data_IF_184702072982
#
_entry.id   IF_184702072982
#
_cell.length_a   1.000
_cell.length_b   1.000
_cell.length_c   1.000
_cell.angle_alpha   90.00
_cell.angle_beta   90.00
_cell.angle_gamma   90.00
#
_symmetry.space_group_name_H-M   'P 1'
#
loop_
_entity.id
_entity.type
_entity.pdbx_description
1 polymer ?
#
# COMPACT_ATOMS: atom_id res chain seq x y z
N UNK A 1 18.28 8.99 11.12
CA UNK A 1 17.84 8.17 11.42
C UNK A 1 18.60 6.93 11.24
N UNK A 2 19.03 5.89 11.35
CA UNK A 2 20.10 4.96 11.10
C UNK A 2 18.80 3.98 9.81
N UNK A 3 18.70 3.45 8.71
CA UNK A 3 18.52 2.93 7.61
C UNK A 3 17.97 1.35 8.54
N UNK A 4 17.01 0.16 8.94
CA UNK A 4 17.08 -0.65 9.35
C UNK A 4 16.80 -1.31 8.12
N UNK A 5 17.69 -2.52 7.51
CA UNK A 5 17.30 -3.14 6.39
C UNK A 5 17.16 -4.60 6.88
N UNK A 6 15.70 -5.26 6.32
CA UNK A 6 15.16 -6.69 6.66
C UNK A 6 16.02 -7.68 5.69
N UNK A 7 16.63 -8.54 6.09
CA UNK A 7 16.51 -9.51 4.96
C UNK A 7 16.32 -11.29 5.57
N UNK A 8 16.40 -12.12 4.91
CA UNK A 8 15.99 -13.58 4.98
C UNK A 8 15.05 -13.77 5.60
N UNK A 9 14.16 -13.28 5.16
CA UNK A 9 12.42 -13.27 5.49
C UNK A 9 12.19 -14.79 4.93
N UNK A 10 11.74 -15.89 6.44
CA UNK A 10 11.17 -17.25 5.81
C UNK A 10 9.65 -17.06 6.08
N UNK A 11 9.46 -16.69 7.64
CA UNK A 11 7.87 -16.55 8.35
C UNK A 11 7.95 -14.94 7.86
N UNK A 12 6.43 -15.11 7.59
CA UNK A 12 6.00 -13.72 7.19
C UNK A 12 5.46 -12.99 8.81
N UNK A 13 5.73 -12.08 8.63
CA UNK A 13 4.92 -11.36 9.80
C UNK A 13 4.39 -9.48 9.52
N UNK A 14 3.79 -9.57 10.39
CA UNK A 14 3.08 -8.19 11.01
C UNK A 14 3.85 -7.42 12.08
N UNK A 15 4.32 -6.07 11.78
CA UNK A 15 4.74 -5.24 12.66
C UNK A 15 3.75 -4.80 12.94
N UNK A 16 3.04 -4.28 14.15
CA UNK A 16 1.85 -3.64 14.25
C UNK A 16 1.81 -2.20 14.86
N UNK A 17 1.50 -0.85 14.54
CA UNK A 17 1.74 0.60 14.48
C UNK A 17 0.77 1.18 14.87
N UNK A 18 -0.23 0.85 16.21
CA UNK A 18 -1.91 1.55 16.52
C UNK A 18 -1.54 3.05 16.29
N UNK A 19 -2.92 3.35 16.07
CA UNK A 19 -2.56 5.10 16.09
C UNK A 19 -3.49 5.20 17.95
N UNK A 20 -2.56 6.51 18.03
CA UNK A 20 -3.33 6.81 19.41
C UNK A 20 -4.70 6.86 19.85
N UNK A 21 -4.94 6.21 20.97
CA UNK A 21 -6.48 5.74 20.52
C UNK A 21 -7.54 6.55 20.98
N UNK A 22 -7.26 8.03 21.24
CA UNK A 22 -7.28 9.24 20.98
C UNK A 22 -8.24 10.22 19.70
N UNK A 23 -7.11 9.07 18.99
CA UNK A 23 -7.60 10.05 17.40
C UNK A 23 -7.44 8.27 16.32
N UNK A 24 -7.76 7.59 16.56
CA UNK A 24 -7.67 6.43 15.99
C UNK A 24 -9.64 6.43 15.31
N UNK A 25 -9.67 6.52 14.32
CA UNK A 25 -10.58 6.47 13.03
C UNK A 25 -11.35 5.43 12.66
N UNK A 26 -10.07 4.22 12.68
CA UNK A 26 -10.77 2.89 12.54
C UNK A 26 -10.14 2.57 11.18
N UNK A 27 -9.57 3.28 9.79
CA UNK A 27 -8.87 3.10 8.92
C UNK A 27 -7.78 2.02 9.51
N UNK A 28 -7.29 1.21 8.33
CA UNK A 28 -6.20 0.89 8.59
C UNK A 28 -5.11 0.33 7.43
N UNK A 29 -4.42 0.28 7.08
CA UNK A 29 -3.23 0.56 6.19
C UNK A 29 -2.20 -0.57 6.38
N UNK A 30 -2.19 -2.00 5.56
CA UNK A 30 -0.94 -2.70 5.57
C UNK A 30 -0.10 -2.50 4.73
N UNK A 31 0.90 -2.11 5.15
CA UNK A 31 2.58 -1.32 4.64
C UNK A 31 3.51 -2.56 3.94
N UNK A 32 3.77 -2.91 2.57
CA UNK A 32 4.95 -3.43 2.38
C UNK A 32 5.75 -2.43 1.71
N UNK A 33 6.90 -2.84 2.85
CA UNK A 33 8.26 -1.99 2.05
C UNK A 33 9.31 -2.08 0.63
N UNK A 34 9.68 -1.36 0.05
CA UNK A 34 10.48 -1.50 -0.80
C UNK A 34 11.80 -2.31 -0.55
N UNK A 35 12.99 -2.80 -1.56
CA UNK A 35 13.88 -3.16 -1.42
C UNK A 35 14.69 -4.23 -2.89
N UNK A 36 13.50 -3.76 -3.63
CA UNK A 36 13.90 -4.90 -5.06
C UNK A 36 13.60 -6.48 -4.76
N UNK A 37 12.75 -6.98 -3.75
CA UNK A 37 12.74 -8.68 -3.46
C UNK A 37 13.72 -9.05 -2.73
N UNK A 38 15.21 -8.19 -2.54
CA UNK A 38 16.11 -8.91 -1.92
C UNK A 38 16.23 -8.28 -0.24
N UNK A 39 15.91 -6.93 -0.05
CA UNK A 39 15.53 -6.90 1.26
C UNK A 39 14.80 -6.10 1.72
N UNK A 40 13.97 -5.73 3.02
CA UNK A 40 13.08 -4.51 2.83
C UNK A 40 13.72 -3.44 3.97
N UNK A 41 13.36 -2.34 3.13
CA UNK A 41 13.90 -1.32 3.81
C UNK A 41 12.85 -0.34 4.77
N UNK A 42 12.70 -1.60 6.36
CA UNK A 42 11.92 -1.69 7.40
C UNK A 42 11.72 -0.24 7.90
N UNK A 43 12.36 0.25 8.28
CA UNK A 43 12.64 1.81 9.03
C UNK A 43 12.08 2.70 7.95
N UNK A 44 12.35 3.27 6.85
CA UNK A 44 12.23 4.28 6.14
C UNK A 44 11.01 4.14 5.51
N UNK A 45 10.64 2.53 5.37
CA UNK A 45 9.30 2.81 4.03
C UNK A 45 8.46 2.27 4.97
N UNK A 46 8.74 1.43 6.09
CA UNK A 46 8.03 1.07 7.02
C UNK A 46 7.60 1.47 8.32
N UNK A 47 8.54 1.56 9.36
CA UNK A 47 7.74 2.16 10.35
C UNK A 47 7.50 3.62 10.53
N UNK A 48 8.35 4.38 9.50
CA UNK A 48 8.02 5.95 9.16
C UNK A 48 6.82 6.21 8.73
N UNK A 49 6.39 5.26 7.64
CA UNK A 49 5.02 5.62 6.88
C UNK A 49 3.92 5.56 7.93
N UNK A 50 3.90 4.29 8.75
CA UNK A 50 3.09 3.57 9.76
C UNK A 50 3.24 5.09 10.53
N UNK A 51 4.50 5.25 11.12
CA UNK A 51 3.87 6.68 12.07
C UNK A 51 3.41 7.85 11.20
N UNK A 52 3.52 8.36 10.12
CA UNK A 52 2.63 9.25 9.38
C UNK A 52 1.24 8.87 8.90
N UNK A 53 0.63 7.98 8.61
CA UNK A 53 -0.75 7.02 9.02
C UNK A 53 -1.13 7.45 10.70
N UNK A 54 -0.76 6.82 11.49
CA UNK A 54 -0.87 7.13 12.89
C UNK A 54 -1.14 8.59 13.37
N UNK A 55 -0.51 9.96 12.80
CA UNK A 55 -0.56 11.02 12.75
C UNK A 55 -2.06 11.33 12.18
N UNK A 56 -2.72 10.82 11.68
CA UNK A 56 -3.98 11.13 11.02
C UNK A 56 -5.09 9.50 11.34
N UNK A 57 -5.02 9.13 12.40
CA UNK A 57 -5.62 7.99 12.89
C UNK A 57 -5.89 6.86 12.51
N UNK A 58 -4.62 6.47 11.49
CA UNK A 58 -4.78 5.36 10.94
C UNK A 58 -3.99 4.34 11.43
N UNK A 59 -4.61 3.39 11.98
CA UNK A 59 -3.44 2.04 12.28
C UNK A 59 -2.63 1.51 11.24
N UNK A 60 -1.58 1.17 11.23
CA UNK A 60 -0.95 0.53 10.23
C UNK A 60 0.11 -1.03 10.76
N UNK A 61 0.23 -1.70 9.20
CA UNK A 61 0.74 -3.13 9.98
C UNK A 61 1.72 -3.16 8.59
N UNK A 62 2.79 -2.88 9.17
CA UNK A 62 4.41 -2.99 8.65
C UNK A 62 4.55 -4.75 8.35
N UNK A 63 4.41 -4.85 6.78
CA UNK A 63 4.43 -6.71 6.55
C UNK A 63 5.93 -6.70 6.61
N UNK A 64 6.59 -7.73 6.69
CA UNK A 64 7.83 -8.31 6.15
C UNK A 64 7.29 -9.96 5.53
N UNK A 65 7.62 -9.30 4.30
CA UNK A 65 6.88 -10.42 2.69
C UNK A 65 8.19 -11.19 2.92
N UNK A 66 8.30 -12.74 2.21
CA UNK A 66 9.18 -13.42 1.97
C UNK A 66 10.04 -12.87 0.39
N UNK A 67 11.17 -13.01 0.52
CA UNK A 67 12.26 -12.16 -0.38
C UNK A 67 12.62 -12.96 -1.54
N UNK A 68 11.78 -12.64 -2.85
CA UNK A 68 12.19 -13.53 -3.81
C UNK A 68 13.98 -13.59 -4.99
N UNK A 69 14.22 -12.35 -3.89
CA UNK A 69 15.77 -11.94 -4.81
C UNK A 69 16.99 -11.84 -3.72
N UNK A 70 16.86 -12.69 -2.56
CA UNK A 70 17.65 -12.42 -1.87
C UNK A 70 18.35 -13.53 -1.55
N UNK A 71 19.79 -13.63 -2.20
CA UNK A 71 20.64 -14.80 -2.28
C UNK A 71 19.85 -16.21 -3.41
N UNK A 72 20.02 -17.09 -3.32
CA UNK A 72 19.72 -18.11 -3.34
C UNK A 72 18.12 -18.16 -3.35
N UNK A 73 17.41 -17.25 -2.74
CA UNK A 73 15.78 -17.42 -2.28
C UNK A 73 15.11 -18.89 -3.29
N UNK A 74 14.28 -19.67 -2.91
CA UNK A 74 13.44 -20.35 -3.37
C UNK A 74 11.94 -19.69 -3.55
N UNK A 75 11.87 -18.38 -3.53
CA UNK A 75 10.60 -17.79 -3.42
C UNK A 75 10.43 -17.21 -4.54
N UNK A 76 9.52 -16.91 -4.94
CA UNK A 76 8.36 -16.08 -5.92
C UNK A 76 7.75 -14.67 -5.45
N UNK A 77 7.95 -13.91 -6.56
CA UNK A 77 7.10 -12.33 -6.19
C UNK A 77 5.61 -12.81 -6.07
N UNK A 78 5.03 -13.03 -7.25
CA UNK A 78 3.96 -13.28 -7.67
C UNK A 78 3.15 -14.48 -6.96
N UNK A 79 3.80 -15.68 -6.62
CA UNK A 79 3.53 -16.58 -5.72
C UNK A 79 3.57 -16.01 -4.71
N UNK A 80 4.94 -16.22 -3.93
CA UNK A 80 5.11 -16.16 -1.89
C UNK A 80 4.95 -14.97 -1.77
N UNK A 81 5.66 -13.81 -2.03
CA UNK A 81 5.39 -12.62 -1.44
C UNK A 81 3.80 -11.56 -2.00
N UNK A 82 3.26 -11.97 -2.86
CA UNK A 82 2.29 -11.73 -3.15
C UNK A 82 1.36 -12.42 -2.63
N UNK A 83 1.09 -13.75 -2.03
CA UNK A 83 0.53 -14.12 -1.62
C UNK A 83 0.65 -13.92 0.22
N UNK A 84 1.39 -13.31 0.87
CA UNK A 84 1.86 -12.97 2.21
C UNK A 84 1.24 -11.67 1.94
N UNK A 85 0.70 -10.94 1.10
CA UNK A 85 0.05 -9.51 1.23
C UNK A 85 -0.96 -9.69 1.53
N UNK A 86 -1.75 -11.09 0.11
CA UNK A 86 -2.91 -11.06 0.33
C UNK A 86 -3.38 -11.60 1.80
N UNK A 87 -2.47 -12.49 2.34
CA UNK A 87 -3.05 -13.05 3.80
C UNK A 87 -2.77 -12.00 4.72
N UNK A 88 -1.95 -11.11 4.73
CA UNK A 88 -1.67 -10.28 5.65
C UNK A 88 -3.01 -9.03 5.54
N UNK A 89 -3.92 -8.57 4.57
CA UNK A 89 -4.83 -8.13 4.33
C UNK A 89 -6.21 -8.63 5.05
N UNK A 90 -6.09 -9.99 4.37
CA UNK A 90 -7.18 -11.14 5.19
C UNK A 90 -6.41 -10.74 6.58
N UNK A 91 -5.63 -11.37 7.05
CA UNK A 91 -5.35 -11.44 8.30
C UNK A 91 -5.92 -9.87 9.24
N UNK A 92 -5.85 -8.71 9.04
CA UNK A 92 -5.88 -7.52 9.51
C UNK A 92 -7.25 -7.21 9.58
N UNK A 93 -8.27 -7.80 8.50
CA UNK A 93 -9.97 -8.02 8.57
C UNK A 93 -10.37 -9.24 9.51
N UNK A 94 -10.02 -10.21 10.03
CA UNK A 94 -10.02 -11.34 10.46
C UNK A 94 -10.31 -10.80 12.31
N UNK A 95 -8.92 -10.26 12.52
CA UNK A 95 -8.30 -9.31 13.74
C UNK A 95 -8.80 -7.95 13.41
N UNK A 96 -9.89 -7.62 12.95
CA UNK A 96 -10.64 -5.54 12.85
C UNK A 96 -10.93 -5.01 14.61
N UNK A 97 -11.76 -6.25 14.86
CA UNK A 97 -12.32 -5.63 16.16
C UNK A 97 -11.26 -5.59 17.04
N UNK A 98 -9.90 -6.69 17.61
CA UNK A 98 -8.68 -6.67 18.60
C UNK A 98 -8.20 -5.68 18.07
N UNK A 99 -8.28 -5.04 16.69
CA UNK A 99 -7.34 -3.65 16.57
C UNK A 99 -8.11 -2.44 16.61
N UNK A 100 -9.60 -2.18 16.88
CA UNK A 100 -10.39 -1.09 16.55
C UNK A 100 -10.86 -0.78 15.15
N UNK A 101 -10.23 -1.52 14.55
CA UNK A 101 -10.24 -1.09 12.83
C UNK A 101 -11.70 -1.89 11.99
N UNK A 102 -12.25 -1.05 11.22
CA UNK A 102 -13.08 -1.42 10.55
C UNK A 102 -12.59 -1.86 9.24
N UNK A 103 -13.37 -3.59 9.33
CA UNK A 103 -12.76 -4.45 7.89
C UNK A 103 -12.98 -3.80 6.62
N UNK A 104 -13.76 -3.13 6.54
CA UNK A 104 -14.42 -1.85 5.18
C UNK A 104 -13.39 -1.16 4.73
N UNK A 105 -12.37 -0.64 5.60
CA UNK A 105 -11.19 0.66 5.76
C UNK A 105 -10.21 -0.04 5.36
N UNK A 106 -9.91 -1.27 5.09
CA UNK A 106 -8.16 -1.59 5.27
C UNK A 106 -7.62 -1.33 3.64
N UNK A 107 -6.53 -0.10 3.38
CA UNK A 107 -6.22 -0.10 2.58
C UNK A 107 -4.78 -0.92 2.75
N UNK A 108 -3.68 -0.88 0.83
CA UNK A 108 -2.60 -0.82 1.42
C UNK A 108 -0.94 -0.21 0.44
N UNK A 109 -0.63 -0.04 1.14
CA UNK A 109 0.56 0.86 0.67
C UNK A 109 2.38 0.03 0.73
N UNK A 110 2.51 0.37 -0.44
CA UNK A 110 3.50 0.05 -0.84
C UNK A 110 4.74 0.86 -1.63
N UNK A 111 6.20 0.76 -1.23
CA UNK A 111 7.24 1.50 -1.33
C UNK A 111 8.10 0.55 -3.29
N UNK A 112 8.06 0.82 -4.31
CA UNK A 112 8.86 0.24 -5.08
C UNK A 112 8.57 -1.44 -5.31
N UNK A 113 9.80 -2.27 -4.85
CA UNK A 113 9.37 -3.33 -4.79
C UNK A 113 7.95 -4.10 -4.24
N UNK A 114 7.78 -2.93 -2.76
CA UNK A 114 6.44 -3.38 -2.08
C UNK A 114 5.28 -2.76 -3.13
N UNK A 115 5.15 -1.72 -3.85
CA UNK A 115 4.33 -1.24 -4.84
C UNK A 115 4.10 -2.03 -6.14
N UNK A 116 4.57 -3.32 -6.21
CA UNK A 116 4.70 -4.46 -7.39
C UNK A 116 3.67 -5.25 -6.36
N UNK A 117 4.01 -5.37 -5.36
CA UNK A 117 2.96 -6.44 -4.46
C UNK A 117 1.66 -5.74 -4.55
N UNK A 118 1.53 -4.87 -3.74
CA UNK A 118 0.35 -3.75 -3.95
C UNK A 118 -0.75 -3.59 -5.43
N UNK A 119 0.07 -3.34 -6.37
CA UNK A 119 -0.35 -3.70 -7.69
C UNK A 119 -1.06 -5.08 -7.93
N UNK A 120 -0.29 -6.25 -7.75
CA UNK A 120 -0.42 -7.59 -8.21
C UNK A 120 -1.51 -8.16 -6.88
N UNK A 121 -1.79 -7.39 -5.82
CA UNK A 121 -3.07 -7.92 -4.91
C UNK A 121 -3.80 -7.54 -5.36
N UNK A 122 -4.08 -5.86 -5.60
CA UNK A 122 -4.98 -5.29 -5.61
C UNK A 122 -5.94 -5.13 -7.10
N UNK A 123 -5.36 -5.85 -8.26
CA UNK A 123 -5.63 -6.23 -9.43
C UNK A 123 -6.43 -7.66 -9.27
N UNK A 124 -5.72 -8.59 -8.37
CA UNK A 124 -5.97 -9.92 -8.72
C UNK A 124 -6.02 -10.11 -6.93
N UNK A 125 -6.85 -9.68 -6.43
CA UNK A 125 -6.78 -10.39 -4.83
C UNK A 125 -6.84 -12.04 -4.55
N UNK A 126 -7.87 -12.57 -5.79
CA UNK A 126 -8.00 -14.02 -5.54
C UNK A 126 -7.70 -14.93 -6.90
N UNK A 127 -6.47 -15.22 -6.98
CA UNK A 127 -5.86 -15.76 -8.25
C UNK A 127 -6.34 -17.05 -8.40
N UNK A 128 -6.52 -17.52 -9.93
CA UNK A 128 -7.38 -18.61 -10.61
C UNK A 128 -6.59 -19.53 -9.55
N UNK A 129 -7.41 -20.88 -9.65
CA UNK A 129 -7.47 -21.64 -8.73
C UNK A 129 -7.09 -21.66 -7.27
N UNK A 130 -7.12 -20.47 -7.10
CA UNK A 130 -6.95 -20.47 -5.41
C UNK A 130 -7.91 -21.06 -4.41
N UNK A 131 -7.49 -21.55 -3.23
CA UNK A 131 -8.22 -22.38 -2.70
C UNK A 131 -8.15 -21.88 -0.93
N UNK A 132 -9.17 -21.45 -0.28
CA UNK A 132 -8.73 -20.97 1.29
C UNK A 132 -8.52 -22.43 1.76
N UNK A 133 -7.59 -22.22 2.78
CA UNK A 133 -6.98 -23.39 3.62
C UNK A 133 -7.48 -23.58 5.17
N UNK A 134 -7.94 -21.86 5.21
CA UNK A 134 -8.79 -21.85 7.34
C UNK A 134 -9.96 -20.50 7.10
N UNK A 135 -10.21 -20.22 7.93
CA UNK A 135 -11.23 -19.53 7.83
C UNK A 135 -10.83 -17.67 7.47
N UNK A 136 -9.74 -17.30 8.27
CA UNK A 136 -8.95 -16.11 7.42
C UNK A 136 -8.77 -16.36 6.02
N UNK A 137 -8.12 -17.58 5.31
CA UNK A 137 -8.63 -17.52 4.06
C UNK A 137 -9.76 -16.93 3.28
N UNK A 138 -10.84 -17.38 4.19
CA UNK A 138 -11.94 -17.40 3.55
C UNK A 138 -12.32 -15.68 3.18
N UNK A 139 -12.15 -14.68 3.75
CA UNK A 139 -12.26 -13.32 3.90
C UNK A 139 -11.62 -12.82 2.28
N UNK A 140 -11.46 -11.48 2.13
CA UNK A 140 -11.73 -10.86 1.22
C UNK A 140 -10.01 -10.41 1.19
N UNK A 141 -9.12 -11.04 0.28
CA UNK A 141 -7.99 -10.09 0.66
C UNK A 141 -7.78 -8.77 -0.79
N UNK A 142 -8.81 -8.20 -1.12
CA UNK A 142 -8.63 -7.37 -1.83
C UNK A 142 -9.18 -5.94 -0.73
N UNK A 143 -7.97 -4.95 -1.08
CA UNK A 143 -7.82 -3.66 -0.18
C UNK A 143 -8.77 -2.98 -0.52
N UNK A 144 -9.59 -2.00 0.37
CA UNK A 144 -10.18 -1.30 0.19
C UNK A 144 -9.83 0.42 -0.51
N UNK A 145 -8.59 0.52 -0.50
CA UNK A 145 -7.91 1.61 -1.07
C UNK A 145 -6.32 0.95 -1.01
N UNK A 146 -5.67 2.01 -2.65
CA UNK A 146 -3.79 1.40 -2.86
C UNK A 146 -3.89 3.27 -2.50
N UNK A 147 -2.09 2.58 -2.01
CA UNK A 147 -1.21 4.00 -2.30
C UNK A 147 0.28 3.22 -2.56
N UNK A 148 0.20 3.44 -3.68
CA UNK A 148 1.85 3.49 -4.65
C UNK A 148 2.86 4.23 -4.58
N UNK A 149 3.90 3.95 -3.89
CA UNK A 149 4.71 5.43 -3.77
C UNK A 149 5.93 4.01 -4.79
N UNK A 150 6.31 5.30 -5.73
CA UNK A 150 7.49 5.14 -7.04
C UNK A 150 7.20 3.47 -7.43
N UNK A 151 6.23 2.73 -7.50
CA UNK A 151 5.94 1.21 -8.01
C UNK A 151 7.08 0.97 -8.98
N UNK A 152 7.50 -0.62 -8.74
CA UNK A 152 8.19 -1.10 -9.99
C UNK A 152 6.93 -1.23 -10.94
N UNK A 153 7.56 -2.36 -12.34
CA UNK A 153 6.61 -2.41 -13.22
C UNK A 153 5.83 -3.56 -13.39
N UNK A 154 6.13 -4.10 -12.57
CA UNK A 154 5.44 -5.37 -12.04
C UNK A 154 4.15 -5.39 -11.05
N UNK A 155 3.66 -6.30 -12.06
CA UNK A 155 1.63 -6.24 -11.78
C UNK A 155 0.90 -4.84 -12.35
N UNK A 156 1.34 -4.03 -13.46
CA UNK A 156 0.83 -2.99 -13.94
C UNK A 156 -0.07 -3.61 -15.26
N UNK A 157 -1.20 -3.80 -15.01
CA UNK A 157 -2.62 -4.76 -15.72
C UNK A 157 -2.41 -3.84 -16.93
N UNK A 158 -2.42 -4.87 -17.80
CA UNK A 158 -2.59 -4.32 -19.29
C UNK A 158 -3.97 -3.07 -19.54
N UNK A 159 -5.36 -4.01 -18.68
CA UNK A 159 -5.99 -3.29 -18.46
C UNK A 159 -6.63 -3.57 -16.75
N UNK A 160 -7.12 -2.35 -16.03
CA UNK A 160 -7.27 -2.50 -15.27
C UNK A 160 -8.81 -2.65 -15.17
N UNK A 161 -8.88 -3.62 -14.16
CA UNK A 161 -10.69 -4.31 -13.47
C UNK A 161 -11.00 -2.72 -13.18
N UNK A 162 -12.66 -2.69 -13.58
CA UNK A 162 -13.37 -1.83 -12.88
C UNK A 162 -13.54 -1.57 -11.81
N UNK A 163 -13.71 -2.80 -11.10
CA UNK A 163 -13.63 -3.11 -9.52
C UNK A 163 -12.67 -2.92 -8.79
N UNK A 164 -11.11 -2.21 -9.48
CA UNK A 164 -10.22 -2.17 -8.92
C UNK A 164 -10.10 -1.18 -7.53
N UNK A 165 -9.39 -0.87 -6.59
CA UNK A 165 -9.56 0.12 -5.77
C UNK A 165 -8.94 1.09 -6.22
N UNK A 166 -9.43 2.57 -5.59
CA UNK A 166 -9.34 3.68 -5.78
C UNK A 166 -7.56 3.69 -5.48
N UNK A 167 -6.96 4.62 -6.20
CA UNK A 167 -5.44 4.87 -6.13
C UNK A 167 -5.00 6.22 -5.36
N UNK A 168 -4.06 6.67 -4.81
CA UNK A 168 -2.90 7.69 -4.71
C UNK A 168 -1.65 6.80 -5.05
N UNK A 169 -1.02 7.43 -5.78
CA UNK A 169 0.52 7.21 -7.12
C UNK A 169 1.06 8.20 -6.44
N UNK A 170 2.26 8.45 -6.37
CA UNK A 170 3.19 9.09 -6.38
C UNK A 170 4.62 8.81 -7.17
N UNK A 171 5.34 9.60 -7.68
CA UNK A 171 6.88 9.08 -8.60
C UNK A 171 7.94 10.19 -8.77
N UNK A 172 9.25 10.00 -9.08
CA UNK A 172 9.73 10.87 -9.29
C UNK A 172 10.08 10.98 -10.61
N UNK A 173 10.13 12.03 -11.57
CA UNK A 173 9.82 12.62 -13.12
C UNK A 173 11.64 12.15 -13.31
N UNK A 174 12.28 11.89 -12.43
CA UNK A 174 13.42 11.29 -13.49
C UNK A 174 14.07 9.89 -12.66
N UNK A 175 13.14 9.30 -12.67
CA UNK A 175 12.89 7.61 -11.42
C UNK A 175 12.90 6.55 -13.09
N UNK A 176 13.75 6.40 -13.83
CA UNK A 176 13.71 5.91 -15.16
C UNK A 176 12.72 4.29 -14.64
N UNK A 177 13.03 4.21 -13.83
CA UNK A 177 12.54 2.51 -12.99
C UNK A 177 10.94 2.78 -13.25
N UNK A 178 10.46 3.41 -12.08
CA UNK A 178 9.48 3.01 -11.77
C UNK A 178 8.04 4.74 -12.06
N UNK A 179 8.81 5.85 -12.73
CA UNK A 179 7.61 6.66 -13.27
C UNK A 179 6.84 6.27 -14.56
N UNK A 180 7.24 5.37 -15.52
CA UNK A 180 6.83 5.00 -16.23
C UNK A 180 5.52 3.85 -16.31
N UNK A 181 5.74 3.40 -15.35
CA UNK A 181 4.97 2.32 -14.48
C UNK A 181 3.70 3.03 -13.83
N UNK A 182 4.18 3.63 -12.62
CA UNK A 182 3.39 4.72 -11.88
C UNK A 182 2.07 4.95 -13.17
N UNK A 183 3.08 6.14 -14.01
CA UNK A 183 1.88 6.84 -15.04
C UNK A 183 0.63 5.98 -15.46
N UNK A 184 1.74 4.66 -16.13
CA UNK A 184 0.76 3.90 -17.31
C UNK A 184 -0.37 3.12 -16.38
N UNK A 185 -0.04 2.67 -15.01
CA UNK A 185 -1.09 2.55 -14.14
C UNK A 185 -2.22 3.47 -13.79
N UNK A 186 -1.83 4.56 -13.90
CA UNK A 186 -2.78 5.45 -13.15
C UNK A 186 -3.73 5.90 -14.89
N UNK A 187 -2.97 6.03 -16.02
CA UNK A 187 -4.02 6.06 -17.14
C UNK A 187 -4.85 4.90 -17.09
N UNK A 188 -4.45 3.50 -16.74
CA UNK A 188 -5.00 2.44 -16.68
C UNK A 188 -6.32 2.46 -15.71
N UNK A 189 -6.43 2.66 -14.68
CA UNK A 189 -7.52 3.08 -13.44
C UNK A 189 -8.40 3.85 -14.22
N UNK A 190 -8.01 5.10 -14.33
CA UNK A 190 -9.00 6.70 -15.06
C UNK A 190 -9.66 5.79 -15.94
N UNK A 191 -8.78 5.05 -17.04
CA UNK A 191 -9.53 4.00 -18.22
C UNK A 191 -11.03 3.61 -17.67
N UNK A 192 -10.22 2.58 -16.82
CA UNK A 192 -11.18 1.53 -16.50
C UNK A 192 -12.52 2.40 -15.57
N UNK A 193 -12.73 3.60 -15.32
CA UNK A 193 -13.59 4.87 -14.34
C UNK A 193 -13.03 4.45 -12.74
N UNK A 194 -12.06 4.25 -12.47
CA UNK A 194 -11.28 4.00 -11.16
C UNK A 194 -11.17 5.16 -10.79
N UNK A 195 -11.57 5.59 -9.41
CA UNK A 195 -10.85 7.08 -8.80
C UNK A 195 -9.29 6.77 -8.87
N UNK A 196 -8.45 7.86 -9.21
CA UNK A 196 -7.25 7.14 -9.08
C UNK A 196 -6.58 9.07 -8.92
N UNK A 197 -5.31 9.54 -8.57
CA UNK A 197 -4.29 10.47 -8.22
C UNK A 197 -3.07 10.26 -8.36
N UNK A 198 -2.64 10.80 -9.21
CA UNK A 198 -1.13 10.93 -9.29
C UNK A 198 -0.08 12.23 -9.08
N UNK A 199 0.84 12.25 -8.47
CA UNK A 199 2.03 13.06 -8.16
C UNK A 199 3.48 12.97 -9.17
N UNK A 200 3.86 13.34 -9.74
CA UNK A 200 4.70 13.16 -10.12
C UNK A 200 5.58 14.63 -10.01
N UNK A 201 6.84 14.39 -8.98
CA UNK A 201 7.78 15.55 -8.36
C UNK A 201 8.73 15.77 -9.63
N UNK A 202 8.92 17.04 -10.17
CA UNK A 202 9.60 17.19 -10.85
C UNK A 202 11.22 17.25 -10.30
N UNK A 203 12.26 16.94 -11.31
CA UNK A 203 13.78 16.38 -10.95
C UNK A 203 14.05 15.49 -9.67
N UNK A 204 13.09 14.74 -9.45
CA UNK A 204 13.26 13.67 -8.27
C UNK A 204 13.59 12.26 -9.15
N UNK A 205 14.07 11.57 -8.38
CA UNK A 205 14.97 10.09 -8.69
C UNK A 205 14.10 9.41 -7.89
N UNK A 206 14.77 7.77 -7.99
CA UNK A 206 13.84 6.88 -7.17
C UNK A 206 13.85 6.73 -5.73
N UNK A 207 13.88 6.24 -5.13
CA UNK A 207 13.31 6.19 -3.32
C UNK A 207 13.94 7.55 -2.07
N UNK A 208 12.73 8.17 -2.35
CA UNK A 208 12.94 9.33 -1.70
C UNK A 208 11.86 9.40 -0.67
N UNK A 209 11.37 8.14 -0.13
CA UNK A 209 10.68 7.33 1.23
C UNK A 209 9.65 7.98 1.29
N UNK A 210 9.85 8.83 2.49
CA UNK A 210 8.97 9.92 2.83
C UNK A 210 8.89 11.37 2.91
N UNK A 211 9.99 11.75 1.79
CA UNK A 211 9.74 12.92 1.04
C UNK A 211 10.91 13.31 1.46
N UNK A 212 11.73 12.71 2.77
CA UNK A 212 13.58 12.92 3.47
C UNK A 212 14.69 12.88 2.66
N UNK A 213 14.39 12.45 1.62
CA UNK A 213 15.80 12.02 0.92
C UNK A 213 15.63 13.38 -0.31
N UNK A 214 14.69 13.93 -0.57
CA UNK A 214 14.74 14.93 -1.28
C UNK A 214 14.69 16.63 -0.80
N UNK A 215 15.68 17.13 -1.54
CA UNK A 215 15.36 19.41 -0.73
C UNK A 215 14.28 19.80 -1.14
N UNK A 216 13.48 19.48 -2.21
CA UNK A 216 12.25 19.89 -2.94
C UNK A 216 11.11 20.17 -1.75
N UNK A 217 10.89 21.09 -1.45
CA UNK A 217 9.88 21.24 -0.79
C UNK A 217 8.21 20.53 -1.03
N UNK A 218 7.93 20.29 -2.17
CA UNK A 218 6.89 19.56 -2.52
C UNK A 218 6.82 18.03 -2.38
N UNK A 219 8.14 17.61 -2.79
CA UNK A 219 8.62 16.58 -2.46
C UNK A 219 8.28 15.76 -0.76
N UNK A 220 8.46 16.96 0.01
CA UNK A 220 8.85 16.70 1.59
C UNK A 220 7.43 16.59 2.29
N UNK A 221 6.50 17.15 1.53
CA UNK A 221 5.00 17.53 1.61
C UNK A 221 3.79 16.35 0.49
N UNK A 222 4.89 15.59 0.33
CA UNK A 222 3.86 14.49 -0.54
C UNK A 222 3.14 13.44 0.55
N UNK A 223 3.61 13.22 1.67
CA UNK A 223 2.65 12.63 3.05
C UNK A 223 1.49 13.57 3.47
N UNK A 224 1.56 14.91 3.30
CA UNK A 224 0.55 15.23 3.61
C UNK A 224 -0.38 15.58 2.49
N UNK A 225 -0.09 15.24 0.98
CA UNK A 225 -1.18 15.23 0.27
C UNK A 225 -1.68 13.80 0.53
N UNK A 226 -1.23 12.69 0.51
CA UNK A 226 -1.61 11.27 1.05
C UNK A 226 -2.74 11.45 2.06
N UNK A 227 -2.24 12.33 3.18
CA UNK A 227 -3.24 12.56 3.96
C UNK A 227 -4.70 13.09 3.70
N UNK A 228 -4.51 14.23 2.80
CA UNK A 228 -5.78 15.21 2.21
C UNK A 228 -6.74 14.02 1.38
N UNK A 229 -5.58 13.58 0.36
CA UNK A 229 -6.81 11.81 -0.55
C UNK A 229 -7.48 11.06 0.83
N UNK A 230 -7.06 10.04 1.78
CA UNK A 230 -7.61 9.71 2.47
C UNK A 230 -8.39 10.61 2.98
N UNK A 231 -8.58 11.33 3.36
CA UNK A 231 -9.75 12.74 3.75
C UNK A 231 -10.73 12.70 3.05
N UNK A 232 -10.47 12.89 1.52
CA UNK A 232 -11.40 13.59 0.86
C UNK A 232 -12.32 12.14 0.34
N UNK A 233 -11.48 11.13 0.08
CA UNK A 233 -11.84 9.54 -0.53
C UNK A 233 -12.68 9.34 1.18
N UNK A 234 -12.58 10.18 2.38
CA UNK A 234 -13.80 9.67 3.72
C UNK A 234 -13.24 8.80 3.85
N UNK A 235 -12.30 7.63 4.25
CA UNK A 235 -11.68 7.03 4.77
C UNK A 235 -11.05 7.24 6.10
N UNK A 236 -10.83 8.53 6.18
CA UNK A 236 -10.98 8.80 8.01
C UNK A 236 -11.94 9.19 8.83
N UNK A 237 -12.84 8.84 8.34
CA UNK A 237 -13.93 9.10 9.07
C UNK A 237 -14.96 7.71 8.83
N UNK A 238 -15.64 7.43 10.28
CA UNK A 238 -16.26 6.02 10.42
C UNK A 238 -17.47 6.06 9.42
N UNK A 239 -17.59 5.06 8.73
CA UNK A 239 -18.65 4.81 7.65
C UNK A 239 -20.24 5.11 7.97
N UNK A 240 -20.73 4.92 9.06
CA UNK A 240 -21.69 5.83 9.35
C UNK A 240 -22.30 7.12 9.08
N UNK A 241 -20.80 7.39 9.56
CA UNK A 241 -21.13 9.32 9.23
C UNK A 241 -20.45 9.18 7.49
N UNK A 242 -20.22 8.97 7.02
CA UNK A 242 -19.96 8.76 5.28
C UNK A 242 -21.71 9.24 4.46
N UNK A 243 -21.39 10.40 4.03
CA UNK A 243 -22.57 10.72 2.96
C UNK A 243 -22.76 9.89 2.23
N UNK A 244 -24.03 9.00 1.48
CA UNK A 244 -24.38 7.93 0.93
C UNK A 244 -23.64 8.14 -0.32
N UNK A 245 -23.42 7.03 -0.99
CA UNK A 245 -22.57 6.64 -2.19
C UNK A 245 -23.04 7.49 -3.19
N UNK A 246 -22.61 8.35 -4.26
CA UNK A 246 -23.14 9.03 -5.54
C UNK A 246 -24.10 10.29 -5.01
N UNK A 247 -23.68 11.03 -3.67
CA UNK A 247 -24.09 12.43 -3.58
C UNK A 247 -22.77 12.76 -4.03
N UNK A 248 -22.90 14.09 -5.16
CA UNK A 248 -21.29 14.92 -4.99
C UNK A 248 -21.31 15.74 -3.62
N UNK A 249 -20.24 16.30 -3.12
CA UNK A 249 -19.91 17.18 -2.42
C UNK A 249 -20.72 18.27 -2.71
N UNK A 250 -21.13 19.31 -1.60
CA UNK A 250 -21.28 21.02 -1.91
C UNK A 250 -20.06 21.51 -2.82
#
# INVERSE_FOLDING_TARGET
>A
MQDTYVSNVHVPSLTVARADARHANGAAVVIAPGGGHRMLVFQNEGMLAAQHLNRVGVTAFVLKYRLARDGASPYSIEGDAAADLRRAVRWVRAHATEYGVDPRRIGVMGFSAGGELVTLVADNPAPPGWQPRDAVDRLSARPDFQVLVYPGPLGVPAKAAAGAPPAFIVAGSRDKCCMPPALGLYQQLVAAGVSAELHLYADTDHAFNMGQRGERVALQHWPDRLADWLADGGWLVPRDDRPPEGVPAP
#
